data_IF_667038035472
#
_entry.id   IF_667038035472
#
_cell.length_a   1.000
_cell.length_b   1.000
_cell.length_c   1.000
_cell.angle_alpha   90.00
_cell.angle_beta   90.00
_cell.angle_gamma   90.00
#
_symmetry.space_group_name_H-M   'P 1'
#
loop_
_entity.id
_entity.type
_entity.pdbx_description
1 polymer ?
#
# COMPACT_ATOMS: atom_id res chain seq x y z
N UNK A 1 -4.45 18.84 11.04
CA UNK A 1 -6.04 17.91 10.64
C UNK A 1 -6.78 17.26 11.75
N UNK A 2 -8.32 16.92 11.90
CA UNK A 2 -8.58 16.08 13.33
C UNK A 2 -8.29 14.55 13.09
N UNK A 3 -7.24 13.86 14.30
CA UNK A 3 -7.51 12.53 14.06
C UNK A 3 -8.10 11.46 13.83
N UNK A 4 -9.70 12.22 14.30
CA UNK A 4 -11.33 11.77 13.53
C UNK A 4 -11.33 11.95 12.09
N UNK A 5 -10.59 12.72 11.41
CA UNK A 5 -10.82 12.83 10.21
C UNK A 5 -9.79 12.34 9.18
N UNK A 6 -8.48 12.24 9.80
CA UNK A 6 -7.35 11.70 9.67
C UNK A 6 -8.00 9.83 9.14
N UNK A 7 -8.26 9.50 10.17
CA UNK A 7 -8.94 7.88 10.07
C UNK A 7 -10.02 8.07 9.56
N UNK A 8 -10.73 8.66 8.95
CA UNK A 8 -11.97 8.31 8.06
C UNK A 8 -11.29 8.73 6.79
N UNK A 9 -10.40 9.13 6.01
CA UNK A 9 -10.08 9.30 5.27
C UNK A 9 -9.36 8.34 4.48
N UNK A 10 -8.28 7.48 5.34
CA UNK A 10 -8.33 6.24 5.22
C UNK A 10 -8.59 5.59 4.77
N UNK A 11 -9.55 5.42 5.96
CA UNK A 11 -10.45 4.34 6.21
C UNK A 11 -11.29 4.05 5.46
N UNK A 12 -12.35 5.29 4.93
CA UNK A 12 -13.45 4.95 3.91
C UNK A 12 -13.13 4.62 2.45
N UNK A 13 -12.14 5.05 1.92
CA UNK A 13 -11.77 4.97 0.41
C UNK A 13 -11.31 3.26 0.26
N UNK A 14 -10.43 2.77 1.20
CA UNK A 14 -9.97 1.69 0.93
C UNK A 14 -11.07 0.59 1.47
N UNK A 15 -11.85 0.66 2.37
CA UNK A 15 -13.25 0.34 2.74
C UNK A 15 -13.93 0.11 1.33
N UNK A 16 -14.24 0.64 0.92
CA UNK A 16 -15.27 1.10 0.05
C UNK A 16 -15.06 0.95 -1.15
N UNK A 17 -13.69 0.80 -1.53
CA UNK A 17 -12.88 -0.02 -2.79
C UNK A 17 -13.00 -1.34 -2.68
N UNK A 18 -13.13 -1.94 -1.38
CA UNK A 18 -12.68 -3.70 -1.14
C UNK A 18 -14.32 -3.77 -1.43
N UNK A 19 -15.14 -2.90 -0.85
CA UNK A 19 -16.69 -3.55 -1.70
C UNK A 19 -17.20 -3.08 -2.85
N UNK A 20 -16.71 -2.41 -3.53
CA UNK A 20 -16.41 -1.61 -5.05
C UNK A 20 -16.49 -3.25 -5.83
N UNK A 21 -15.66 -4.21 -5.37
CA UNK A 21 -15.55 -5.56 -6.18
C UNK A 21 -16.32 -6.45 -6.47
N UNK A 22 -17.43 -6.77 -5.43
CA UNK A 22 -18.64 -7.02 -5.83
C UNK A 22 -19.30 -6.45 -6.80
N UNK A 23 -19.14 -5.45 -7.42
CA UNK A 23 -20.05 -4.64 -8.34
C UNK A 23 -19.40 -4.18 -9.68
N UNK A 24 -17.73 -4.26 -9.86
CA UNK A 24 -17.17 -4.24 -10.79
C UNK A 24 -16.98 -5.11 -11.45
N UNK A 25 -17.57 -5.64 -12.89
CA UNK A 25 -16.82 -6.37 -13.74
C UNK A 25 -15.37 -6.15 -13.97
N UNK A 26 -14.28 -7.24 -14.08
CA UNK A 26 -13.67 -7.11 -14.95
C UNK A 26 -12.74 -6.59 -15.81
N UNK A 27 -13.69 -5.26 -16.07
CA UNK A 27 -13.34 -4.40 -17.34
C UNK A 27 -12.65 -3.42 -16.96
N UNK A 28 -12.21 -2.95 -15.96
CA UNK A 28 -11.90 -1.58 -15.02
C UNK A 28 -10.13 -1.54 -14.58
N UNK A 29 -9.38 -3.12 -15.44
CA UNK A 29 -8.10 -3.52 -14.52
C UNK A 29 -6.47 -2.01 -15.19
N UNK A 30 -6.95 -1.86 -16.30
CA UNK A 30 -6.01 -0.49 -16.94
C UNK A 30 -6.38 0.54 -16.35
N UNK A 31 -7.34 0.98 -15.48
CA UNK A 31 -7.78 2.07 -14.86
C UNK A 31 -7.10 1.60 -13.43
N UNK A 32 -7.35 0.98 -12.94
CA UNK A 32 -6.68 0.92 -11.24
C UNK A 32 -4.91 1.09 -11.77
N UNK A 33 -4.71 0.40 -12.45
CA UNK A 33 -3.25 0.05 -13.20
C UNK A 33 -2.47 1.92 -13.03
N UNK A 34 -3.33 2.49 -13.68
CA UNK A 34 -2.82 3.38 -13.80
C UNK A 34 -2.86 4.76 -12.57
N UNK A 35 -3.89 4.18 -11.63
CA UNK A 35 -4.61 4.96 -10.65
C UNK A 35 -2.90 4.67 -9.70
N UNK A 36 -2.92 3.09 -9.46
CA UNK A 36 -1.72 2.56 -9.03
C UNK A 36 -0.07 3.08 -8.89
N UNK A 37 -0.37 3.46 -10.19
CA UNK A 37 1.20 3.53 -10.48
C UNK A 37 1.38 5.13 -10.59
N UNK A 38 0.18 5.99 -10.68
CA UNK A 38 0.29 7.64 -10.57
C UNK A 38 0.81 7.52 -9.16
N UNK A 39 -0.09 6.77 -7.98
CA UNK A 39 -0.19 7.06 -6.43
C UNK A 39 0.76 6.51 -5.62
N UNK A 40 0.99 5.68 -5.95
CA UNK A 40 2.81 4.85 -6.27
C UNK A 40 4.13 5.71 -6.17
N UNK A 41 3.92 6.82 -7.73
CA UNK A 41 4.86 7.45 -7.78
C UNK A 41 4.60 9.00 -7.17
N UNK A 42 3.36 9.21 -6.56
CA UNK A 42 3.44 10.31 -6.09
C UNK A 42 3.91 10.27 -4.51
N UNK A 43 3.54 9.14 -3.75
CA UNK A 43 4.23 8.76 -2.79
C UNK A 43 5.55 8.77 -2.58
N UNK A 44 6.08 8.21 -3.67
CA UNK A 44 7.61 8.09 -4.02
C UNK A 44 8.46 9.86 -3.98
N UNK A 45 7.38 10.11 -4.41
CA UNK A 45 7.77 11.87 -4.34
C UNK A 45 7.73 12.51 -3.22
N UNK A 46 6.71 12.16 -2.64
CA UNK A 46 6.28 12.87 -1.04
C UNK A 46 7.57 12.49 -0.20
N UNK A 47 7.73 10.74 -0.09
CA UNK A 47 8.96 10.35 0.20
C UNK A 47 10.18 11.15 0.10
N UNK A 48 10.87 11.45 -1.25
CA UNK A 48 12.44 11.79 -1.44
C UNK A 48 12.16 13.29 -1.06
N UNK A 49 10.57 14.08 -1.39
CA UNK A 49 10.92 15.38 -1.51
C UNK A 49 10.15 16.29 -0.12
N UNK A 50 9.90 15.38 1.03
CA UNK A 50 9.46 15.98 2.26
C UNK A 50 10.04 15.07 2.90
N UNK A 51 9.93 13.65 3.31
CA UNK A 51 10.21 12.49 4.08
C UNK A 51 11.77 12.46 4.95
N UNK A 52 12.35 12.61 3.45
CA UNK A 52 13.70 12.04 3.99
C UNK A 52 14.69 13.66 4.43
N UNK A 53 14.29 14.19 3.63
CA UNK A 53 14.97 15.64 4.16
C UNK A 53 14.09 16.41 5.50
N UNK A 54 13.29 15.72 6.21
CA UNK A 54 12.37 16.36 7.07
C UNK A 54 13.50 15.00 8.94
N UNK A 55 13.90 13.57 8.04
CA UNK A 55 14.31 13.01 9.10
C UNK A 55 15.90 13.32 8.58
N UNK A 56 16.58 13.84 8.13
CA UNK A 56 17.72 14.24 8.03
C UNK A 56 18.22 15.91 8.75
N UNK A 57 17.11 16.46 8.88
CA UNK A 57 17.26 17.68 9.75
C UNK A 57 17.03 17.36 10.95
N UNK A 58 17.00 16.15 11.82
CA UNK A 58 17.42 15.77 13.16
C UNK A 58 19.10 15.86 13.52
N UNK A 59 19.09 16.43 14.72
CA UNK A 59 20.46 16.73 15.01
C UNK A 59 20.91 16.14 16.27
N UNK A 60 19.99 14.89 16.56
CA UNK A 60 20.03 14.21 18.14
C UNK A 60 20.38 12.78 17.23
N UNK A 61 21.33 12.55 16.23
CA UNK A 61 21.37 11.06 15.56
C UNK A 61 22.40 11.25 14.35
N UNK A 62 23.59 10.67 13.81
CA UNK A 62 24.68 10.73 13.05
C UNK A 62 23.39 10.34 11.70
N UNK A 63 23.83 11.44 10.79
CA UNK A 63 23.14 11.00 8.96
C UNK A 63 23.32 9.58 8.69
N UNK A 64 24.55 9.11 9.02
CA UNK A 64 24.72 7.52 8.44
C UNK A 64 24.03 6.73 9.48
N UNK A 65 23.59 6.79 10.47
CA UNK A 65 22.61 5.75 11.29
C UNK A 65 21.08 6.18 10.85
N UNK A 66 20.64 7.44 10.39
CA UNK A 66 19.80 7.70 10.08
C UNK A 66 19.40 6.97 8.47
N UNK A 67 20.40 7.11 7.95
CA UNK A 67 20.49 6.26 6.55
C UNK A 67 20.18 4.69 6.86
N UNK A 68 20.73 4.13 7.70
CA UNK A 68 20.44 2.46 7.92
C UNK A 68 19.33 2.58 8.35
N UNK A 69 18.59 3.50 8.92
CA UNK A 69 17.21 3.17 9.15
C UNK A 69 15.95 3.36 8.02
N UNK A 70 16.87 4.23 7.36
CA UNK A 70 16.02 4.52 6.03
C UNK A 70 15.99 3.29 5.02
N UNK A 71 17.27 2.88 4.88
CA UNK A 71 17.57 1.53 4.46
C UNK A 71 16.76 0.42 4.61
N UNK A 72 16.91 -0.14 5.94
CA UNK A 72 16.40 -0.85 6.60
C UNK A 72 14.85 -0.90 6.72
N UNK A 73 14.57 0.21 6.35
CA UNK A 73 12.91 0.43 6.70
C UNK A 73 12.54 0.01 4.64
N UNK A 74 13.16 0.33 4.04
CA UNK A 74 12.84 0.19 2.34
C UNK A 74 13.29 -1.11 2.34
N UNK A 75 14.32 -1.83 2.73
CA UNK A 75 14.33 -3.37 2.54
C UNK A 75 13.36 -4.28 2.84
N UNK A 76 12.84 -3.71 4.55
CA UNK A 76 11.75 -4.17 4.78
C UNK A 76 10.46 -4.52 3.74
N UNK A 77 9.48 -3.05 3.35
CA UNK A 77 8.98 -2.64 2.33
C UNK A 77 8.49 -3.79 1.40
N UNK A 78 10.49 -3.58 0.60
CA UNK A 78 10.85 -4.65 -0.48
C UNK A 78 10.38 -6.51 0.23
N UNK A 79 10.37 -6.58 1.40
CA UNK A 79 10.28 -7.63 1.58
C UNK A 79 8.71 -8.51 1.68
N UNK A 80 8.00 -7.31 2.10
CA UNK A 80 6.68 -7.55 2.32
C UNK A 80 5.90 -7.50 0.53
N UNK A 81 6.42 -6.54 -0.13
CA UNK A 81 5.80 -6.51 -1.43
C UNK A 81 6.29 -8.03 -2.57
N UNK A 82 7.84 -8.99 -1.93
CA UNK A 82 7.28 -9.83 -2.58
C UNK A 82 6.88 -11.32 -1.70
N UNK A 83 6.50 -10.70 -0.67
CA UNK A 83 4.87 -12.10 -0.12
C UNK A 83 3.96 -11.51 -0.52
N UNK A 84 3.23 -10.46 -1.12
CA UNK A 84 2.18 -9.80 -1.16
C UNK A 84 2.25 -10.35 -3.05
N UNK A 85 3.56 -10.93 -3.38
CA UNK A 85 3.12 -10.84 -5.15
C UNK A 85 3.57 -10.30 -5.73
N UNK A 86 3.54 -8.48 -5.67
CA UNK A 86 3.55 -7.45 -6.44
C UNK A 86 1.79 -7.29 -6.54
N UNK A 87 0.81 -7.88 -5.97
CA UNK A 87 -0.43 -7.46 -6.55
C UNK A 87 -0.82 -6.31 -6.49
N UNK A 88 -0.20 -5.58 -5.43
CA UNK A 88 -0.15 -3.83 -5.35
C UNK A 88 0.12 -2.98 -7.08
N UNK A 89 0.99 -4.33 -7.79
CA UNK A 89 1.42 -3.62 -9.26
C UNK A 89 0.29 -4.38 -10.28
N UNK A 90 -0.64 -5.04 -9.84
CA UNK A 90 -1.42 -5.23 -10.87
C UNK A 90 -1.38 -6.84 -11.80
N UNK A 91 -0.16 -7.31 -11.05
CA UNK A 91 0.35 -8.71 -11.53
C UNK A 91 -0.58 -9.89 -10.70
N UNK A 92 -1.73 -9.80 -11.73
CA UNK A 92 -2.92 -10.83 -11.03
C UNK A 92 -2.45 -12.03 -12.25
N UNK A 93 -1.73 -13.01 -12.06
CA UNK A 93 -1.30 -14.14 -12.96
C UNK A 93 -2.54 -14.95 -12.16
N UNK A 94 -3.21 -14.70 -13.69
CA UNK A 94 -4.25 -15.89 -13.55
C UNK A 94 -3.91 -16.91 -14.62
N UNK A 95 -2.61 -17.72 -13.78
CA UNK A 95 -1.80 -19.24 -14.61
C UNK A 95 -3.22 -20.09 -14.73
N UNK A 96 -3.70 -20.25 -16.25
CA UNK A 96 -4.50 -21.01 -16.46
C UNK A 96 -3.55 -22.50 -16.16
N UNK A 97 -3.14 -22.83 -15.57
CA UNK A 97 -2.58 -23.99 -15.59
C UNK A 97 -3.85 -25.43 -14.52
N UNK A 98 -4.07 -26.33 -15.20
CA UNK A 98 -4.49 -27.46 -14.26
C UNK A 98 -3.78 -28.19 -13.36
N UNK A 99 -3.65 -27.86 -12.29
CA UNK A 99 -3.36 -28.32 -11.00
C UNK A 99 -4.15 -28.44 -9.80
N UNK A 100 -4.49 -29.79 -9.73
CA UNK A 100 -5.30 -29.41 -8.53
C UNK A 100 -4.62 -29.82 -6.80
N UNK A 101 -4.65 -29.21 -6.43
CA UNK A 101 -4.23 -29.00 -4.25
C UNK A 101 -3.56 -27.45 -4.45
N UNK A 102 -3.74 -26.69 -3.63
CA UNK A 102 -4.19 -26.26 -2.02
C UNK A 102 -5.38 -25.10 -2.39
N UNK A 103 -6.29 -25.32 -1.49
CA UNK A 103 -6.77 -23.63 -1.41
C UNK A 103 -6.13 -23.16 -0.23
N UNK A 104 -4.95 -23.10 0.12
CA UNK A 104 -4.56 -21.75 0.89
C UNK A 104 -4.93 -20.67 1.17
N UNK A 105 -5.98 -20.42 1.99
CA UNK A 105 -6.33 -19.09 2.09
C UNK A 105 -5.30 -18.13 1.96
N UNK A 106 -5.49 -16.19 1.71
CA UNK A 106 -4.52 -16.09 1.02
C UNK A 106 -4.28 -15.15 2.54
N UNK A 107 -3.81 -15.47 3.29
CA UNK A 107 -3.28 -15.01 5.06
C UNK A 107 -2.02 -14.38 4.74
N UNK A 108 -0.96 -14.89 4.17
CA UNK A 108 0.24 -14.50 4.04
C UNK A 108 0.19 -13.15 3.25
N UNK A 109 -0.28 -12.62 2.05
CA UNK A 109 -1.07 -11.82 1.49
C UNK A 109 -1.90 -10.65 2.03
N UNK A 110 -2.40 -10.90 2.96
CA UNK A 110 -3.47 -10.62 3.71
C UNK A 110 -2.65 -9.98 4.73
N UNK A 111 -1.81 -10.65 5.72
CA UNK A 111 -1.13 -9.89 6.59
C UNK A 111 -0.08 -8.89 6.24
N UNK A 112 0.64 -9.59 4.66
CA UNK A 112 1.71 -8.60 4.18
C UNK A 112 1.09 -6.96 3.81
N UNK A 113 0.18 -7.63 2.97
CA UNK A 113 -0.81 -6.08 3.16
C UNK A 113 -1.12 -4.79 3.90
N UNK A 114 -1.65 -5.99 5.05
CA UNK A 114 -2.01 -4.79 6.22
C UNK A 114 -0.99 -4.39 7.03
N UNK A 115 0.37 -5.46 7.17
CA UNK A 115 1.81 -4.68 7.47
C UNK A 115 2.29 -3.59 7.07
N UNK A 116 2.33 -3.50 5.47
CA UNK A 116 2.48 -2.70 4.40
C UNK A 116 2.12 -1.29 5.12
N UNK A 117 0.14 -1.43 4.79
CA UNK A 117 -0.37 -0.12 5.00
C UNK A 117 -0.49 0.35 6.31
N UNK A 118 -0.04 -0.06 7.24
CA UNK A 118 0.46 0.05 8.58
C UNK A 118 1.99 1.03 8.55
N UNK A 119 2.64 0.25 8.12
CA UNK A 119 4.19 1.16 7.85
C UNK A 119 4.18 2.21 6.81
N UNK A 120 2.96 2.64 6.10
CA UNK A 120 2.78 3.70 5.46
C UNK A 120 2.25 4.62 6.19
N UNK A 121 1.72 4.37 6.95
CA UNK A 121 0.92 5.31 7.74
C UNK A 121 1.71 5.92 9.05
N UNK A 122 2.92 5.21 9.47
CA UNK A 122 3.49 5.86 10.54
C UNK A 122 4.03 7.24 10.48
N UNK A 123 4.45 7.71 9.35
CA UNK A 123 5.03 8.80 9.17
C UNK A 123 3.60 10.12 9.52
N UNK A 124 2.40 9.40 9.13
CA UNK A 124 1.43 10.84 9.50
C UNK A 124 1.37 11.17 11.43
N UNK A 125 1.85 9.95 12.01
CA UNK A 125 1.99 9.73 13.46
C UNK A 125 2.52 11.30 13.80
N UNK A 126 4.33 11.35 12.93
CA UNK A 126 4.79 12.63 13.28
C UNK A 126 4.70 13.90 12.32
N UNK A 127 3.93 14.02 11.13
CA UNK A 127 4.56 15.33 10.65
C UNK A 127 2.49 15.42 10.60
N UNK A 128 1.71 14.93 10.26
CA UNK A 128 0.06 15.24 10.28
C UNK A 128 0.01 16.05 8.83
N UNK A 129 0.68 15.48 7.69
CA UNK A 129 0.85 16.05 6.28
C UNK A 129 -0.68 15.94 5.76
N UNK A 130 -1.22 16.22 5.18
CA UNK A 130 -2.52 16.63 4.67
C UNK A 130 -2.16 15.86 3.16
N UNK A 131 -1.32 16.16 2.76
CA UNK A 131 -0.81 15.50 1.30
C UNK A 131 -0.53 14.18 1.34
N UNK A 132 0.00 13.85 2.21
CA UNK A 132 0.68 12.27 2.78
C UNK A 132 -0.38 11.28 2.69
N UNK A 133 -1.18 12.04 3.87
CA UNK A 133 -2.69 11.30 3.72
C UNK A 133 -3.30 10.80 2.46
N UNK A 134 -3.45 12.18 1.84
CA UNK A 134 -3.82 11.90 0.70
C UNK A 134 -3.30 11.11 -0.28
N UNK A 135 -2.31 10.94 -0.46
CA UNK A 135 -1.52 10.28 -1.35
C UNK A 135 -1.62 8.49 -0.86
N UNK A 136 -1.93 8.17 0.40
CA UNK A 136 -2.19 7.17 1.24
C UNK A 136 -3.10 6.33 1.15
N UNK A 137 -4.35 7.72 1.09
CA UNK A 137 -5.72 7.38 0.95
C UNK A 137 -6.18 6.89 -0.62
N UNK A 138 -5.40 7.54 -1.87
CA UNK A 138 -5.59 7.30 -3.08
C UNK A 138 -4.90 5.86 -3.25
N UNK A 139 -3.68 5.83 -2.85
CA UNK A 139 -3.06 4.33 -3.00
C UNK A 139 -3.43 3.08 -2.65
N UNK A 140 -4.49 3.65 -1.55
CA UNK A 140 -4.84 2.31 -0.71
C UNK A 140 -6.13 1.96 -2.00
N UNK A 141 -6.91 2.94 -2.41
CA UNK A 141 -7.80 2.23 -3.32
C UNK A 141 -7.67 1.23 -4.20
N UNK A 142 -6.62 1.24 -5.13
CA UNK A 142 -6.17 0.04 -5.88
C UNK A 142 -5.81 -1.36 -5.47
N UNK A 143 -4.78 -0.93 -4.10
CA UNK A 143 -4.41 -2.36 -3.55
C UNK A 143 -5.63 -2.85 -2.83
N UNK A 144 -7.24 -2.38 -2.08
CA UNK A 144 -8.01 -2.92 -1.56
C UNK A 144 -8.84 -3.47 -2.41
N UNK A 145 -8.76 -3.10 -4.07
CA UNK A 145 -9.23 -4.13 -4.68
C UNK A 145 -8.83 -4.52 -5.10
N UNK A 146 -7.51 -5.15 -5.41
CA UNK A 146 -7.03 -6.01 -5.92
C UNK A 146 -6.97 -7.11 -4.61
N UNK A 147 -6.89 -6.86 -3.63
CA UNK A 147 -6.67 -7.79 -2.24
C UNK A 147 -8.31 -8.15 -2.12
N UNK A 148 -9.57 -7.36 -2.66
CA UNK A 148 -11.05 -7.72 -2.36
C UNK A 148 -11.27 -8.84 -3.55
N UNK A 149 -10.30 -8.50 -4.90
CA UNK A 149 -10.65 -9.57 -5.97
C UNK A 149 -9.93 -10.70 -5.59
N UNK A 150 -9.12 -10.83 -5.13
CA UNK A 150 -8.19 -11.85 -4.79
C UNK A 150 -9.09 -12.77 -3.80
N UNK A 151 -9.69 -12.22 -2.88
CA UNK A 151 -10.52 -12.61 -1.55
C UNK A 151 -11.84 -13.31 -2.00
N UNK A 152 -12.38 -12.57 -3.07
CA UNK A 152 -13.52 -13.55 -3.75
C UNK A 152 -13.04 -14.86 -4.54
N UNK A 153 -11.92 -14.83 -5.42
CA UNK A 153 -11.70 -15.10 -6.09
C UNK A 153 -11.08 -17.04 -5.93
N UNK A 154 -10.59 -16.82 -4.43
CA UNK A 154 -10.38 -18.17 -3.52
C UNK A 154 -11.49 -18.39 -2.84
N UNK A 155 -12.60 -18.06 -3.45
CA UNK A 155 -13.96 -18.95 -2.66
C UNK A 155 -14.73 -19.19 -4.00
#
# INVERSE_FOLDING_TARGET
MNSILLILILFIPAFASGIAVFFVQKKGTSFLKLILSFSGAYLFSITVLHLIPHVYQSNNTSPEVLGIYVLAGFLFQLFLEQFSQGIEHGHIHTDNDHDHHNHRFPIGIMFSLCLHAFLEGMPLAATHQTELALGISIHHIPAAFALGSILISTH
#
